data_IF_457859495230
#
_entry.id   IF_457859495230
#
_cell.length_a   1.000
_cell.length_b   1.000
_cell.length_c   1.000
_cell.angle_alpha   90.00
_cell.angle_beta   90.00
_cell.angle_gamma   90.00
#
_symmetry.space_group_name_H-M   'P 1'
#
loop_
_entity.id
_entity.type
_entity.pdbx_description
1 polymer ?
#
# COMPACT_ATOMS: atom_id res chain seq x y z
N UNK A 1 33.52 46.76 28.37
CA UNK A 1 33.36 44.75 28.56
C UNK A 1 31.81 44.96 28.81
N UNK A 2 31.40 44.99 27.60
CA UNK A 2 30.02 44.57 27.77
C UNK A 2 29.06 44.18 26.26
N UNK A 3 29.93 43.84 25.72
CA UNK A 3 29.60 43.62 24.34
C UNK A 3 29.30 41.92 23.79
N UNK A 4 30.53 41.21 24.89
CA UNK A 4 30.76 40.21 24.53
C UNK A 4 29.12 38.94 25.54
N UNK A 5 28.47 39.73 26.15
CA UNK A 5 27.02 39.13 26.80
C UNK A 5 26.32 38.93 25.90
N UNK A 6 25.86 39.81 24.61
CA UNK A 6 24.82 40.11 23.98
C UNK A 6 25.28 39.13 22.92
N UNK A 7 26.17 38.34 22.37
CA UNK A 7 26.64 37.17 21.18
C UNK A 7 26.09 36.34 21.96
N UNK A 8 26.26 35.64 23.16
CA UNK A 8 26.25 34.31 24.07
C UNK A 8 24.80 34.28 24.30
N UNK A 9 23.78 35.52 23.75
CA UNK A 9 22.38 35.13 24.31
C UNK A 9 21.36 34.55 23.12
N UNK A 10 22.10 35.18 21.71
CA UNK A 10 21.47 34.89 20.59
C UNK A 10 21.63 33.62 20.23
N UNK A 11 23.25 33.28 20.40
CA UNK A 11 23.49 31.85 20.23
C UNK A 11 22.22 30.78 20.86
N UNK A 12 21.90 30.49 22.27
CA UNK A 12 20.88 29.85 23.02
C UNK A 12 19.60 29.61 22.31
N UNK A 13 19.06 31.28 21.63
CA UNK A 13 17.65 31.91 21.39
C UNK A 13 17.56 30.85 19.98
N UNK A 14 18.78 30.63 19.28
CA UNK A 14 18.55 30.42 18.04
C UNK A 14 18.36 28.56 17.97
N UNK A 15 19.49 28.07 19.00
CA UNK A 15 19.38 26.31 19.46
C UNK A 15 17.38 25.75 20.21
N UNK A 16 16.70 26.86 20.78
CA UNK A 16 15.74 26.31 21.04
C UNK A 16 14.73 26.72 19.84
N UNK A 17 14.76 27.29 18.44
CA UNK A 17 14.15 27.38 17.40
C UNK A 17 14.18 26.26 16.40
N UNK A 18 14.84 25.42 16.42
CA UNK A 18 15.45 24.35 15.30
C UNK A 18 13.97 22.93 15.82
N UNK A 19 13.19 23.41 16.46
CA UNK A 19 12.03 22.33 17.23
C UNK A 19 10.76 22.47 15.94
N UNK A 20 10.74 22.82 15.23
CA UNK A 20 9.54 23.32 14.16
C UNK A 20 9.35 22.08 13.49
N UNK A 21 9.71 21.19 13.40
CA UNK A 21 9.46 19.80 12.88
C UNK A 21 7.63 20.03 12.04
N UNK A 22 7.11 20.39 11.46
CA UNK A 22 5.89 20.63 11.04
C UNK A 22 5.74 18.85 10.29
N UNK A 23 5.38 18.28 11.13
CA UNK A 23 4.97 16.37 10.67
C UNK A 23 3.91 16.75 9.61
N UNK A 24 4.33 17.03 8.50
CA UNK A 24 3.05 17.10 7.28
C UNK A 24 3.24 15.83 6.70
N UNK A 25 2.40 15.22 7.72
CA UNK A 25 2.50 13.60 7.61
C UNK A 25 1.30 13.90 6.29
N UNK A 26 2.28 13.27 5.35
CA UNK A 26 1.73 12.95 3.94
C UNK A 26 0.79 12.09 3.93
N UNK A 27 -0.55 11.97 4.05
CA UNK A 27 -1.43 11.63 3.65
C UNK A 27 -1.84 11.82 2.29
N UNK A 28 -0.86 10.54 1.53
CA UNK A 28 -0.44 10.00 0.37
C UNK A 28 -2.24 9.77 -0.40
N UNK A 29 -2.75 10.28 -0.82
CA UNK A 29 -4.11 9.79 -1.97
C UNK A 29 -4.08 8.90 -2.33
N UNK A 30 -3.72 7.26 -1.82
CA UNK A 30 -3.67 6.37 -2.03
C UNK A 30 -4.89 5.80 -2.63
N UNK A 31 -5.28 5.49 -4.03
CA UNK A 31 -6.52 5.48 -4.14
C UNK A 31 -7.25 4.08 -3.30
N UNK A 32 -8.41 4.25 -2.78
CA UNK A 32 -8.86 3.10 -1.93
C UNK A 32 -8.89 1.87 -2.58
N UNK A 33 -8.40 0.44 -1.90
CA UNK A 33 -8.34 -0.59 -2.75
C UNK A 33 -9.41 -1.64 -2.11
N UNK A 34 -10.29 -2.05 -3.17
CA UNK A 34 -11.08 -2.58 -3.06
C UNK A 34 -10.79 -4.34 -3.05
N UNK A 35 -11.53 -5.22 -2.34
CA UNK A 35 -11.00 -6.82 -2.24
C UNK A 35 -11.92 -7.31 -3.37
N UNK A 36 -11.82 -7.93 -3.92
CA UNK A 36 -12.36 -8.77 -5.12
C UNK A 36 -11.80 -10.37 -5.18
N UNK A 37 -13.11 -10.84 -5.28
CA UNK A 37 -12.47 -12.27 -5.14
C UNK A 37 -13.25 -13.04 -6.81
N UNK A 38 -11.95 -13.75 -7.23
CA UNK A 38 -12.02 -14.59 -8.46
C UNK A 38 -11.78 -15.87 -8.60
N UNK A 39 -12.31 -16.14 -10.32
CA UNK A 39 -12.10 -17.53 -10.07
C UNK A 39 -10.47 -17.70 -10.20
N UNK A 40 -9.70 -18.50 -9.76
CA UNK A 40 -8.54 -18.97 -10.08
C UNK A 40 -8.46 -19.39 -11.54
N UNK A 41 -8.03 -18.72 -12.21
CA UNK A 41 -8.26 -19.63 -13.82
C UNK A 41 -7.17 -19.97 -14.43
N UNK A 42 -5.83 -19.81 -13.29
CA UNK A 42 -4.65 -20.68 -13.70
C UNK A 42 -4.16 -21.97 -12.74
N UNK A 43 -4.93 -22.00 -11.56
CA UNK A 43 -5.17 -23.61 -11.18
C UNK A 43 -6.74 -24.14 -11.91
N UNK A 44 -7.66 -23.38 -12.38
CA UNK A 44 -8.18 -24.37 -12.80
C UNK A 44 -8.14 -25.22 -14.55
N UNK A 45 -7.38 -24.06 -15.35
CA UNK A 45 -6.77 -24.37 -16.37
C UNK A 45 -5.63 -25.99 -16.39
N UNK A 46 -4.56 -25.08 -14.95
CA UNK A 46 -3.91 -26.67 -14.86
C UNK A 46 -4.54 -28.25 -14.80
N UNK A 47 -5.46 -27.95 -14.17
CA UNK A 47 -6.29 -28.78 -13.16
C UNK A 47 -6.92 -29.74 -14.35
N UNK A 48 -7.74 -28.93 -15.03
CA UNK A 48 -8.00 -29.51 -16.38
C UNK A 48 -7.72 -29.83 -17.80
N UNK A 49 -5.91 -29.38 -17.69
CA UNK A 49 -4.95 -30.09 -18.57
C UNK A 49 -4.71 -31.18 -18.54
N UNK A 50 -4.45 -31.46 -16.96
CA UNK A 50 -4.17 -32.77 -16.24
C UNK A 50 -5.44 -33.51 -16.72
N UNK A 51 -6.49 -33.04 -16.00
CA UNK A 51 -7.78 -34.23 -16.51
C UNK A 51 -7.64 -34.90 -18.18
N UNK A 52 -7.71 -34.00 -18.63
CA UNK A 52 -7.32 -34.34 -20.46
C UNK A 52 -6.15 -34.90 -20.81
N UNK A 53 -5.33 -35.05 -20.08
CA UNK A 53 -3.81 -35.96 -20.58
C UNK A 53 -4.24 -37.01 -20.08
N UNK A 54 -4.85 -37.70 -18.86
CA UNK A 54 -5.48 -38.55 -18.47
C UNK A 54 -6.85 -39.28 -18.91
N UNK A 55 -7.42 -38.39 -20.10
CA UNK A 55 -8.53 -38.84 -20.60
C UNK A 55 -10.09 -38.53 -19.53
N UNK A 56 -9.91 -37.94 -18.53
CA UNK A 56 -11.22 -37.83 -17.49
C UNK A 56 -11.74 -36.21 -17.58
N UNK A 57 -12.70 -36.27 -17.06
CA UNK A 57 -13.47 -34.91 -17.36
C UNK A 57 -13.54 -34.16 -15.87
N UNK A 58 -13.23 -33.13 -15.45
CA UNK A 58 -13.38 -31.88 -14.59
C UNK A 58 -14.59 -31.28 -14.71
N UNK A 59 -15.29 -31.28 -13.41
CA UNK A 59 -16.86 -30.66 -13.56
C UNK A 59 -16.81 -29.71 -12.12
N UNK A 60 -16.43 -28.38 -12.11
CA UNK A 60 -16.40 -27.30 -10.97
C UNK A 60 -17.75 -27.10 -10.22
N UNK A 61 -18.42 -27.67 -9.12
CA UNK A 61 -18.99 -27.53 -8.35
C UNK A 61 -18.96 -26.35 -8.00
N UNK A 62 -17.79 -25.84 -7.13
CA UNK A 62 -17.39 -24.51 -6.21
C UNK A 62 -16.01 -24.71 -6.81
N UNK A 63 -15.66 -23.33 -7.78
CA UNK A 63 -14.51 -23.47 -8.33
C UNK A 63 -13.14 -22.91 -7.44
N UNK A 64 -11.82 -22.87 -7.54
CA UNK A 64 -11.24 -21.89 -6.13
C UNK A 64 -11.24 -20.84 -6.73
N UNK A 65 -11.27 -20.12 -5.41
CA UNK A 65 -11.52 -18.77 -5.77
C UNK A 65 -9.63 -18.10 -5.21
N UNK A 66 -9.23 -17.21 -5.62
CA UNK A 66 -8.41 -15.92 -5.32
C UNK A 66 -8.77 -14.79 -5.02
N UNK A 67 -7.90 -13.80 -3.85
CA UNK A 67 -8.23 -12.53 -3.57
C UNK A 67 -7.22 -11.59 -4.77
N UNK A 68 -8.06 -10.49 -5.20
CA UNK A 68 -7.28 -9.87 -6.34
C UNK A 68 -7.74 -8.29 -5.14
N UNK A 69 -6.83 -7.67 -5.22
CA UNK A 69 -6.66 -6.25 -5.06
C UNK A 69 -6.88 -5.16 -5.93
N UNK A 70 -7.89 -4.18 -6.15
CA UNK A 70 -8.06 -3.69 -7.18
C UNK A 70 -8.30 -2.07 -6.75
N UNK A 71 -7.68 -1.21 -7.52
CA UNK A 71 -8.48 0.41 -7.15
C UNK A 71 -9.63 0.62 -7.22
N UNK A 72 -10.08 1.09 -6.32
CA UNK A 72 -11.71 2.30 -6.80
C UNK A 72 -11.45 2.94 -7.35
N UNK A 73 -11.95 3.09 -8.41
CA UNK A 73 -11.32 4.38 -9.37
C UNK A 73 -12.55 5.46 -8.34
N UNK A 74 -12.11 6.35 -8.39
CA UNK A 74 -12.24 7.94 -7.40
C UNK A 74 -13.02 8.49 -9.22
N UNK A 75 -14.41 8.54 -8.95
CA UNK A 75 -15.05 9.35 -9.97
C UNK A 75 -15.12 10.53 -9.37
N UNK A 76 -14.12 11.09 -10.20
CA UNK A 76 -14.40 12.59 -10.34
C UNK A 76 -15.59 12.85 -11.42
#
# INVERSE_FOLDING_TARGET
MKRLSLVCGTLLLAALSAGCTSTQSAMRDAPLMQRETQIDQVYVAYVDGVAKQRGTRVVWVNPPKRTVIKPIASTN
#
